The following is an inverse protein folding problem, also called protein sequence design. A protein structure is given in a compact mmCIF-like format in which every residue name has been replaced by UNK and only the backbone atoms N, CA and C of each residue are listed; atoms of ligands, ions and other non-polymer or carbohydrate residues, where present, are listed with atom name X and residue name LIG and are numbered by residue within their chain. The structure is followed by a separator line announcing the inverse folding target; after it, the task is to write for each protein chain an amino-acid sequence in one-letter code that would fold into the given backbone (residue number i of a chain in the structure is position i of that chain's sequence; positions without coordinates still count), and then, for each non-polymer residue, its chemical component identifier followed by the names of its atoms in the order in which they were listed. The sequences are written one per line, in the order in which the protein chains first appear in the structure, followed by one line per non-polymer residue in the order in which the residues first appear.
data_IF_776422470178
#
_entry.id   IF_776422470178
#
_cell.length_a   1.000
_cell.length_b   1.000
_cell.length_c   1.000
_cell.angle_alpha   90.00
_cell.angle_beta   90.00
_cell.angle_gamma   90.00
#
_symmetry.space_group_name_H-M   'P 1'
#
loop_
_entity.id
_entity.type
_entity.pdbx_description
1 polymer ?
#
# COMPACT_ATOMS: atom_id res chain seq x y z
N UNK A 1 13.30 -38.69 -57.53
CA UNK A 1 11.87 -37.72 -57.15
C UNK A 1 12.08 -38.48 -55.65
N UNK A 2 13.38 -38.24 -54.76
CA UNK A 2 13.42 -38.60 -53.63
C UNK A 2 13.98 -37.50 -52.36
N UNK A 3 13.88 -36.33 -53.09
CA UNK A 3 14.35 -34.68 -52.46
C UNK A 3 13.09 -34.41 -51.63
N UNK A 4 12.29 -34.17 -52.75
CA UNK A 4 10.78 -33.80 -52.56
C UNK A 4 10.31 -33.88 -50.76
N UNK A 5 9.96 -35.07 -50.56
CA UNK A 5 9.82 -35.28 -49.21
C UNK A 5 10.40 -35.10 -47.88
N UNK A 6 11.84 -34.70 -48.41
CA UNK A 6 12.93 -34.04 -47.38
C UNK A 6 12.72 -32.95 -47.18
N UNK A 7 12.56 -31.77 -48.43
CA UNK A 7 12.75 -30.80 -48.41
C UNK A 7 11.46 -30.15 -47.67
N UNK A 8 10.22 -30.70 -47.59
CA UNK A 8 8.60 -30.93 -47.10
C UNK A 8 9.05 -30.54 -45.77
N UNK A 9 9.11 -32.15 -45.57
CA UNK A 9 9.82 -32.04 -43.53
C UNK A 9 10.39 -31.32 -43.14
N UNK A 10 11.72 -30.77 -44.11
CA UNK A 10 12.55 -29.33 -43.66
C UNK A 10 11.73 -28.16 -43.19
N UNK A 11 10.57 -27.83 -44.15
CA UNK A 11 9.84 -26.42 -44.38
C UNK A 11 8.89 -26.65 -43.14
N UNK A 12 8.36 -27.72 -42.60
CA UNK A 12 7.61 -28.32 -41.64
C UNK A 12 8.23 -28.23 -40.39
N UNK A 13 9.44 -28.37 -40.04
CA UNK A 13 9.87 -28.31 -38.90
C UNK A 13 10.45 -27.25 -38.56
N UNK A 14 10.51 -26.21 -39.62
CA UNK A 14 11.03 -24.71 -39.40
C UNK A 14 9.74 -23.75 -39.17
N UNK A 15 8.39 -23.95 -39.65
CA UNK A 15 7.29 -23.31 -39.03
C UNK A 15 7.11 -24.04 -37.97
N UNK A 16 7.07 -25.43 -37.50
CA UNK A 16 7.04 -25.28 -35.77
C UNK A 16 7.54 -24.83 -34.84
N UNK A 17 8.69 -24.75 -35.45
CA UNK A 17 10.15 -24.08 -34.52
C UNK A 17 9.69 -21.94 -33.99
N UNK A 18 8.60 -21.76 -34.93
CA UNK A 18 8.57 -20.31 -34.52
C UNK A 18 7.17 -19.95 -33.70
N UNK A 19 6.94 -20.70 -33.02
CA UNK A 19 6.08 -20.21 -31.27
C UNK A 19 7.05 -19.67 -30.79
N UNK A 20 7.26 -18.26 -30.57
CA UNK A 20 7.61 -17.68 -29.41
C UNK A 20 6.93 -17.80 -28.06
N UNK A 21 7.31 -19.55 -27.24
CA UNK A 21 7.06 -19.78 -26.00
C UNK A 21 8.28 -18.73 -24.98
N UNK A 22 7.94 -17.76 -24.59
CA UNK A 22 7.80 -17.43 -23.44
C UNK A 22 7.43 -15.90 -23.54
N UNK A 23 6.28 -15.17 -22.93
CA UNK A 23 6.27 -14.37 -23.11
C UNK A 23 6.49 -13.96 -21.38
N UNK A 24 7.42 -13.30 -21.10
CA UNK A 24 7.99 -12.78 -19.93
C UNK A 24 7.27 -12.06 -19.01
N UNK A 25 6.26 -13.06 -18.50
CA UNK A 25 5.50 -12.62 -17.32
C UNK A 25 6.04 -11.00 -16.48
N UNK A 26 5.89 -10.32 -17.07
CA UNK A 26 6.43 -9.23 -16.45
C UNK A 26 4.97 -8.58 -14.74
N UNK A 27 4.72 -9.27 -14.19
CA UNK A 27 3.64 -9.10 -13.35
C UNK A 27 4.22 -8.04 -12.13
N UNK A 28 3.60 -7.06 -12.02
CA UNK A 28 3.73 -5.78 -11.64
C UNK A 28 5.00 -6.20 -10.22
N UNK A 29 5.99 -6.15 -9.36
CA UNK A 29 6.78 -6.68 -8.82
C UNK A 29 6.05 -6.23 -6.82
N UNK A 30 5.01 -4.79 -7.21
CA UNK A 30 4.09 -4.73 -6.02
C UNK A 30 2.75 -4.64 -6.41
N UNK A 31 2.39 -6.35 -5.95
CA UNK A 31 1.00 -6.75 -6.33
C UNK A 31 -0.07 -5.78 -5.41
N UNK A 32 0.48 -5.70 -4.05
CA UNK A 32 -0.21 -4.61 -3.34
C UNK A 32 0.01 -3.00 -2.99
N UNK A 33 -1.30 -2.63 -3.10
CA UNK A 33 -1.60 -1.02 -3.04
C UNK A 33 -1.13 -0.71 -1.32
N UNK A 34 -0.11 -0.02 -1.12
CA UNK A 34 -0.21 0.81 0.34
C UNK A 34 -0.35 2.10 0.54
N UNK A 35 -1.35 2.54 1.49
CA UNK A 35 -1.83 4.07 2.25
C UNK A 35 -0.02 4.50 2.88
N UNK A 36 0.41 5.57 1.62
CA UNK A 36 1.45 6.24 2.97
C UNK A 36 1.35 7.40 2.78
N UNK A 37 1.67 7.17 4.11
CA UNK A 37 1.61 8.70 5.62
C UNK A 37 2.58 9.16 5.85
N UNK A 38 2.95 10.61 5.54
CA UNK A 38 4.32 11.06 6.50
C UNK A 38 4.24 11.63 7.34
N UNK A 39 4.93 11.96 8.35
CA UNK A 39 4.48 12.91 9.67
C UNK A 39 5.33 14.12 9.66
N UNK A 40 4.60 15.31 9.68
CA UNK A 40 5.33 16.44 9.36
C UNK A 40 4.87 17.27 10.53
N UNK A 41 6.10 18.81 10.69
CA UNK A 41 5.21 19.67 12.17
C UNK A 41 4.15 20.69 11.21
N UNK A 42 3.65 21.16 12.65
CA UNK A 42 3.06 22.95 12.44
C UNK A 42 2.83 23.04 11.21
N UNK A 43 4.23 23.05 10.51
CA UNK A 43 4.43 23.98 9.41
C UNK A 43 4.58 23.50 8.06
N UNK A 44 4.38 22.02 8.21
CA UNK A 44 4.58 21.24 7.12
C UNK A 44 5.65 20.39 6.61
N UNK A 45 6.61 20.94 7.26
CA UNK A 45 8.21 20.17 7.60
C UNK A 45 8.35 18.68 7.87
N UNK A 46 9.01 17.80 6.94
CA UNK A 46 8.98 16.17 7.70
C UNK A 46 9.86 16.38 9.21
N UNK A 47 8.77 15.18 9.77
CA UNK A 47 9.62 15.17 11.50
C UNK A 47 9.68 13.41 11.72
N UNK A 48 10.51 13.60 12.53
CA UNK A 48 10.34 11.75 13.03
C UNK A 48 9.84 11.70 14.19
N UNK A 49 9.08 10.81 14.74
CA UNK A 49 8.71 10.74 16.28
C UNK A 49 9.68 9.23 16.49
N UNK A 50 10.75 10.14 17.31
CA UNK A 50 11.69 9.51 17.87
C UNK A 50 11.72 8.29 18.82
N UNK A 51 10.62 8.40 19.59
CA UNK A 51 10.23 7.39 20.62
C UNK A 51 9.85 5.78 19.63
N UNK A 52 9.39 4.79 20.65
CA UNK A 52 8.80 3.92 20.17
C UNK A 52 7.44 3.89 19.58
N UNK A 53 6.88 3.74 18.06
CA UNK A 53 5.72 3.60 17.73
C UNK A 53 5.10 1.90 17.15
N UNK A 54 4.12 1.79 17.61
CA UNK A 54 3.42 0.35 17.69
C UNK A 54 2.36 0.77 16.56
N UNK A 55 1.90 0.27 15.38
CA UNK A 55 0.85 0.51 14.32
C UNK A 55 -0.22 -0.87 14.54
N UNK A 56 -1.20 -0.98 14.96
CA UNK A 56 -2.42 -1.92 14.74
C UNK A 56 -3.34 -1.72 13.69
N UNK A 57 -3.14 -2.47 12.45
CA UNK A 57 -4.47 -2.18 12.12
C UNK A 57 -5.81 -2.96 12.64
N UNK A 58 -6.58 -2.62 12.72
CA UNK A 58 -8.09 -3.36 12.72
C UNK A 58 -8.90 -2.94 11.30
N UNK A 59 -8.57 -4.14 10.52
CA UNK A 59 -8.68 -4.73 9.51
C UNK A 59 -9.92 -5.41 8.82
N UNK A 60 -11.06 -5.11 8.40
CA UNK A 60 -12.21 -5.41 7.91
C UNK A 60 -12.56 -6.07 7.06
N UNK A 61 -12.97 -7.66 6.88
CA UNK A 61 -12.80 -8.13 5.36
C UNK A 61 -14.59 -8.32 5.82
N UNK A 62 -15.16 -9.07 4.65
CA UNK A 62 -16.46 -9.42 4.29
C UNK A 62 -17.32 -9.73 5.77
N UNK A 63 -16.83 -10.54 6.78
CA UNK A 63 -17.33 -11.32 7.75
C UNK A 63 -16.93 -10.84 9.07
N UNK A 64 -15.25 -10.63 8.92
CA UNK A 64 -14.70 -10.63 10.52
C UNK A 64 -13.72 -8.99 10.32
N UNK A 65 -13.71 -8.99 11.58
CA UNK A 65 -12.76 -7.71 12.03
C UNK A 65 -11.48 -8.56 12.59
N UNK A 66 -10.34 -8.22 12.08
CA UNK A 66 -9.20 -9.00 12.27
C UNK A 66 -8.10 -7.31 12.69
N UNK A 67 -7.66 -7.73 14.03
CA UNK A 67 -6.53 -6.94 14.34
C UNK A 67 -5.73 -7.32 14.73
N UNK A 68 -4.34 -6.54 13.89
CA UNK A 68 -3.13 -7.56 13.63
C UNK A 68 -2.13 -5.85 13.73
N UNK A 69 -0.55 -6.75 14.35
CA UNK A 69 0.20 -5.86 14.50
C UNK A 69 0.96 -5.55 13.15
N UNK A 70 0.69 -4.38 12.23
CA UNK A 70 1.42 -3.96 11.23
C UNK A 70 2.69 -3.59 11.56
N UNK A 71 2.96 -2.47 12.40
CA UNK A 71 4.25 -2.30 12.79
C UNK A 71 4.71 -2.57 14.61
N UNK A 72 5.99 -2.64 14.74
CA UNK A 72 6.29 -3.35 16.14
C UNK A 72 7.58 -2.22 16.73
N UNK A 73 7.11 -1.72 17.44
CA UNK A 73 7.96 -0.87 18.01
C UNK A 73 9.34 -0.23 17.58
N UNK A 74 8.52 0.52 16.00
CA UNK A 74 9.54 1.67 15.31
C UNK A 74 10.12 2.74 16.18
N UNK A 75 11.11 2.88 15.62
CA UNK A 75 11.90 4.43 16.29
C UNK A 75 12.04 5.01 14.95
N UNK A 76 12.18 6.89 15.36
CA UNK A 76 12.69 7.21 14.12
C UNK A 76 12.04 7.51 12.94
N UNK A 77 10.62 7.41 13.56
CA UNK A 77 9.58 6.74 12.09
C UNK A 77 9.34 8.49 11.70
N UNK A 78 9.61 8.44 10.36
CA UNK A 78 8.96 9.87 9.82
C UNK A 78 8.09 9.09 8.51
N UNK A 79 8.06 8.14 8.03
CA UNK A 79 6.37 7.62 7.47
C UNK A 79 5.73 6.43 7.38
N UNK A 80 4.84 6.16 7.06
CA UNK A 80 4.27 4.89 7.54
C UNK A 80 3.27 4.23 6.20
N UNK A 81 3.78 2.93 5.57
CA UNK A 81 3.36 2.52 4.89
C UNK A 81 2.30 1.13 5.12
N UNK A 82 0.94 1.23 4.96
CA UNK A 82 0.09 0.70 5.69
C UNK A 82 -1.04 0.04 5.23
N UNK A 83 -1.67 -1.27 4.97
CA UNK A 83 -2.80 -1.69 3.77
C UNK A 83 -3.55 -1.66 4.47
N UNK A 84 -4.93 -0.93 3.58
CA UNK A 84 -6.10 -1.05 3.61
C UNK A 84 -6.68 -2.22 4.11
N UNK A 85 -8.12 -1.99 4.21
CA UNK A 85 -8.55 -3.59 4.66
C UNK A 85 -9.80 -3.82 3.64
N UNK A 86 -10.33 -4.39 3.31
CA UNK A 86 -11.51 -4.75 2.23
C UNK A 86 -12.92 -4.66 2.16
N UNK A 87 -13.01 -3.94 3.64
CA UNK A 87 -14.16 -2.84 3.91
C UNK A 87 -14.18 -1.80 3.14
N UNK A 88 -15.21 -1.09 4.07
CA UNK A 88 -15.38 0.97 3.67
C UNK A 88 -14.45 1.36 4.48
N UNK A 89 -14.10 0.82 5.60
CA UNK A 89 -13.44 1.42 6.47
C UNK A 89 -12.27 1.41 6.99
N UNK A 90 -10.66 1.51 6.95
CA UNK A 90 -9.95 0.94 7.76
C UNK A 90 -9.57 1.64 8.57
N UNK A 91 -9.49 1.03 10.23
CA UNK A 91 -8.42 2.04 10.93
C UNK A 91 -7.21 1.32 11.67
N UNK A 92 -6.49 2.28 11.93
CA UNK A 92 -5.41 2.20 12.42
C UNK A 92 -4.93 2.88 13.70
N UNK A 93 -4.46 2.13 14.68
CA UNK A 93 -4.60 2.73 15.93
C UNK A 93 -2.71 2.79 15.90
N UNK A 94 -2.49 3.98 16.62
CA UNK A 94 -0.79 4.41 16.69
C UNK A 94 -0.83 4.60 18.15
N UNK A 95 -0.14 3.52 18.31
CA UNK A 95 0.50 3.27 19.97
C UNK A 95 2.01 3.89 20.17
N UNK A 96 1.97 4.94 21.02
CA UNK A 96 3.20 5.52 21.07
C UNK A 96 3.78 5.27 22.60
N UNK A 97 4.34 4.18 22.35
CA UNK A 97 5.26 4.22 23.63
C UNK A 97 4.42 3.84 25.19
N UNK A 98 4.85 4.54 26.11
CA UNK A 98 4.04 5.00 27.06
C UNK A 98 2.97 5.98 27.34
N UNK A 99 2.53 6.43 25.83
CA UNK A 99 1.71 7.73 26.15
C UNK A 99 0.47 7.26 25.50
N UNK A 100 -0.94 8.39 25.59
CA UNK A 100 -1.90 8.02 24.70
C UNK A 100 -1.70 7.36 23.34
N UNK A 101 -2.94 6.30 22.78
CA UNK A 101 -3.44 6.64 21.56
C UNK A 101 -3.88 7.25 20.98
N UNK A 102 -3.53 6.76 19.14
CA UNK A 102 -4.87 7.68 18.71
C UNK A 102 -4.86 6.44 17.73
N UNK A 103 -6.88 7.06 17.19
CA UNK A 103 -6.98 5.98 15.93
C UNK A 103 -7.04 6.50 15.02
N UNK A 104 -6.83 6.40 13.45
CA UNK A 104 -7.58 6.87 12.38
C UNK A 104 -8.25 5.74 11.95
N UNK A 105 -8.94 6.65 11.00
CA UNK A 105 -10.11 6.18 10.57
C UNK A 105 -10.22 6.56 9.03
N UNK A 106 -10.23 5.96 8.32
CA UNK A 106 -9.94 6.01 6.28
C UNK A 106 -10.98 5.24 6.12
N UNK A 107 -12.02 6.36 5.52
CA UNK A 107 -13.17 5.78 4.43
C UNK A 107 -12.36 5.63 3.11
N UNK A 108 -12.90 4.33 2.42
CA UNK A 108 -12.92 3.88 1.13
C UNK A 108 -13.37 3.71 0.17
N UNK A 109 -13.06 3.67 -1.04
CA UNK A 109 -13.87 3.06 -1.68
C UNK A 109 -12.78 1.75 -2.14
N UNK A 110 -13.26 0.83 -2.32
CA UNK A 110 -12.76 -0.46 -3.09
C UNK A 110 -12.70 -0.49 -4.50
N UNK A 111 -11.18 -0.65 -5.74
CA UNK A 111 -11.25 -0.74 -6.60
C UNK A 111 -10.83 -1.71 -6.93
N UNK A 112 -11.30 -2.78 -7.38
CA UNK A 112 -10.45 -4.06 -8.12
C UNK A 112 -10.29 -4.12 -9.22
N UNK A 113 -8.85 -4.17 -9.55
CA UNK A 113 -7.92 -4.00 -10.47
C UNK A 113 -7.19 -5.29 -11.13
N UNK A 114 -7.96 -5.85 -12.47
CA UNK A 114 -7.55 -7.01 -12.71
C UNK A 114 -6.45 -6.93 -13.85
N UNK A 115 -5.14 -7.15 -13.24
CA UNK A 115 -4.00 -6.86 -14.19
C UNK A 115 -4.05 -7.89 -15.52
N UNK A 116 -4.03 -9.29 -15.15
CA UNK A 116 -3.91 -10.21 -16.49
C UNK A 116 -4.28 -12.16 -15.68
N UNK A 117 -4.14 -12.56 -16.63
CA UNK A 117 -4.83 -14.34 -16.25
C UNK A 117 -3.66 -14.64 -15.01
N UNK A 118 -2.42 -14.86 -15.87
CA UNK A 118 -1.43 -15.27 -14.87
C UNK A 118 -0.98 -14.47 -13.54
N UNK A 119 -0.87 -13.01 -13.49
CA UNK A 119 -0.73 -12.27 -12.05
C UNK A 119 -2.44 -11.95 -11.40
N UNK A 120 -3.35 -12.13 -11.76
CA UNK A 120 -4.36 -11.98 -11.02
C UNK A 120 -5.21 -10.38 -10.78
N UNK A 121 -5.95 -10.56 -9.84
CA UNK A 121 -6.27 -8.99 -9.44
C UNK A 121 -5.56 -8.62 -8.45
N UNK A 122 -5.65 -7.35 -8.14
CA UNK A 122 -5.13 -6.55 -6.99
C UNK A 122 -6.35 -5.37 -6.90
N UNK A 123 -5.90 -5.06 -5.78
CA UNK A 123 -6.82 -3.60 -5.02
C UNK A 123 -5.95 -2.21 -5.17
N UNK A 124 -7.08 -0.93 -5.74
CA UNK A 124 -6.53 0.27 -5.64
C UNK A 124 -7.80 0.20 -4.66
N UNK A 125 -7.87 1.79 -4.15
CA UNK A 125 -8.77 2.21 -3.42
C UNK A 125 -8.60 3.83 -3.74
N UNK A 126 -9.82 4.25 -3.46
CA UNK A 126 -10.34 5.99 -3.60
C UNK A 126 -10.84 6.14 -2.13
N UNK A 127 -9.93 7.07 -1.47
CA UNK A 127 -9.79 7.87 -0.26
C UNK A 127 -11.24 8.77 -0.17
N UNK A 128 -12.32 8.57 0.73
CA UNK A 128 -13.46 9.35 0.15
C UNK A 128 -13.20 10.48 1.77
N UNK A 129 -12.70 9.69 2.76
CA UNK A 129 -12.46 10.79 3.90
C UNK A 129 -11.50 9.85 5.02
N UNK A 130 -10.74 10.73 6.03
CA UNK A 130 -9.99 10.27 7.06
C UNK A 130 -10.23 11.46 8.06
N UNK A 131 -10.45 10.33 9.34
CA UNK A 131 -10.53 11.09 10.56
C UNK A 131 -9.81 10.32 11.66
N UNK A 132 -9.63 11.35 12.42
CA UNK A 132 -8.91 10.49 13.74
C UNK A 132 -9.35 11.64 15.04
N UNK A 133 -8.43 10.91 16.57
CA UNK A 133 -8.85 11.57 17.97
C UNK A 133 -7.88 12.00 18.43
N UNK A 134 -6.83 12.79 17.50
CA UNK A 134 -6.42 13.90 17.84
C UNK A 134 -5.54 14.01 19.34
N UNK A 135 -5.12 12.95 20.19
CA UNK A 135 -4.68 12.74 21.58
C UNK A 135 -3.19 13.01 21.68
N UNK A 136 -2.15 12.48 20.36
CA UNK A 136 -1.32 12.97 20.31
C UNK A 136 -0.79 13.47 18.94
N UNK A 137 -1.44 13.40 18.03
CA UNK A 137 -1.45 13.88 16.94
C UNK A 137 -1.97 15.26 16.76
N UNK A 138 -1.78 16.11 15.94
CA UNK A 138 -2.55 17.32 15.94
C UNK A 138 -3.71 17.20 14.16
N UNK A 139 -3.21 16.82 13.80
CA UNK A 139 -4.26 16.72 12.05
C UNK A 139 -3.69 15.70 11.12
N UNK A 140 -5.16 14.53 10.35
CA UNK A 140 -4.57 14.21 9.98
C UNK A 140 -4.98 14.82 8.04
N UNK A 141 -4.59 14.76 7.39
CA UNK A 141 -4.54 15.55 6.10
C UNK A 141 -4.48 14.90 4.62
N UNK A 142 -6.08 14.38 3.87
CA UNK A 142 -5.52 13.55 2.98
C UNK A 142 -4.80 14.56 1.54
N UNK A 143 -3.59 14.10 0.97
CA UNK A 143 -2.70 14.35 0.37
C UNK A 143 -2.61 14.23 -1.28
N UNK A 144 -3.15 12.64 -1.02
CA UNK A 144 -3.23 12.14 -2.75
C UNK A 144 -4.71 10.84 -2.46
N UNK A 145 -6.19 11.28 -2.76
CA UNK A 145 -6.95 10.11 -2.19
C UNK A 145 -6.89 8.97 -3.08
N UNK A 146 -6.06 8.76 -4.18
CA UNK A 146 -5.77 7.49 -4.92
C UNK A 146 -4.77 7.17 -4.35
N UNK A 147 -4.76 5.69 -3.93
CA UNK A 147 -3.82 5.10 -3.19
C UNK A 147 -3.83 3.56 -4.86
N UNK A 148 -2.71 3.66 -5.08
CA UNK A 148 -2.44 2.62 -6.05
C UNK A 148 -1.10 2.22 -5.87
N UNK A 149 -0.38 1.32 -6.52
CA UNK A 149 0.77 0.28 -5.95
C UNK A 149 2.63 1.60 -6.76
N UNK A 150 1.97 2.93 -6.71
CA UNK A 150 2.86 3.84 -7.34
C UNK A 150 3.49 4.30 -6.05
N UNK A 151 3.30 4.38 -4.69
CA UNK A 151 4.18 4.66 -3.58
C UNK A 151 3.77 6.34 -3.32
N UNK A 152 2.76 6.90 -3.83
CA UNK A 152 2.39 8.18 -3.60
C UNK A 152 2.17 8.43 -2.39
N UNK A 153 2.65 10.08 -1.80
CA UNK A 153 2.12 10.54 -0.22
C UNK A 153 0.74 9.89 -0.29
N UNK A 154 -0.14 9.74 0.11
CA UNK A 154 -1.49 9.83 0.44
C UNK A 154 -2.21 10.57 1.73
N UNK A 155 -1.37 10.91 2.70
CA UNK A 155 -1.35 11.48 4.34
C UNK A 155 -0.54 12.62 5.09
N UNK A 156 -0.64 12.95 4.90
CA UNK A 156 -0.11 14.02 6.28
C UNK A 156 -1.02 13.58 7.41
N UNK A 157 0.52 13.43 8.59
CA UNK A 157 -0.30 13.40 9.71
C UNK A 157 0.76 14.40 10.54
N UNK A 158 -0.12 15.50 10.94
CA UNK A 158 0.96 16.50 12.11
C UNK A 158 1.09 16.55 13.27
N UNK A 159 1.99 16.65 13.52
CA UNK A 159 2.65 17.05 14.64
C UNK A 159 2.38 18.34 15.31
N UNK A 160 2.31 18.76 16.60
CA UNK A 160 2.52 19.88 16.86
C UNK A 160 3.75 19.70 17.95
N UNK A 161 4.84 20.42 17.09
CA UNK A 161 6.17 20.38 17.56
C UNK A 161 6.03 21.97 18.66
N UNK A 162 5.96 21.34 20.41
CA UNK A 162 6.81 22.29 20.85
C UNK A 162 7.86 23.00 20.95
N UNK A 163 8.79 24.29 20.49
CA UNK A 163 9.95 24.04 20.71
C UNK A 163 10.80 23.97 22.14
N UNK A 164 10.92 22.91 23.01
CA UNK A 164 11.51 23.45 23.90
C UNK A 164 13.02 23.67 23.53
N UNK A 165 13.25 24.41 23.02
CA UNK A 165 14.56 24.97 22.71
C UNK A 165 14.83 26.25 24.18
N UNK A 166 15.61 25.84 25.11
CA UNK A 166 15.74 25.81 26.87
C UNK A 166 14.65 25.25 27.88
#
# INVERSE_FOLDING_TARGET
MKKLPIVLGILLVAVVSFFPACEVENCPPNALAYAQFAFVDQYGRSVQYTDTLTVIGQLETADTTIYDTLINKSTNTSTLSLPLSYGEQTRFILQYANRQRDVLTITHRNIPYFINLDCGTMMFYEVTGAETTTRMLDSLVITNPNIDNYEKENFKIYFTISDTNE
#
